data_IF_648874424976
#
_entry.id   IF_648874424976
#
_cell.length_a   1.000
_cell.length_b   1.000
_cell.length_c   1.000
_cell.angle_alpha   90.00
_cell.angle_beta   90.00
_cell.angle_gamma   90.00
#
_symmetry.space_group_name_H-M   'P 1'
#
loop_
_entity.id
_entity.type
_entity.pdbx_description
1 polymer ?
#
# COMPACT_ATOMS: atom_id res chain seq x y z
N UNK A 1 27.05 -23.22 -13.54
CA UNK A 1 25.29 -23.63 -12.97
C UNK A 1 24.97 -23.45 -13.91
N UNK A 2 23.73 -22.46 -14.76
CA UNK A 2 22.77 -23.40 -16.05
C UNK A 2 22.59 -24.56 -16.71
N UNK A 3 24.41 -24.47 -17.21
CA UNK A 3 24.67 -26.42 -17.98
C UNK A 3 24.13 -27.76 -17.10
N UNK A 4 24.42 -27.32 -15.49
CA UNK A 4 24.37 -28.35 -14.71
C UNK A 4 22.59 -28.30 -14.11
N UNK A 5 21.82 -27.55 -14.06
CA UNK A 5 20.57 -27.58 -14.08
C UNK A 5 20.19 -28.30 -15.39
N UNK A 6 20.26 -27.66 -16.70
CA UNK A 6 20.25 -27.63 -18.14
C UNK A 6 20.40 -29.79 -18.09
N UNK A 7 21.74 -30.23 -17.71
CA UNK A 7 21.87 -31.21 -17.52
C UNK A 7 20.95 -32.11 -17.09
N UNK A 8 21.12 -31.68 -15.66
CA UNK A 8 19.63 -32.31 -14.69
C UNK A 8 18.64 -32.58 -15.26
N UNK A 9 18.33 -31.36 -16.19
CA UNK A 9 16.48 -31.70 -16.29
C UNK A 9 16.43 -32.56 -17.34
N UNK A 10 17.35 -33.07 -18.44
CA UNK A 10 17.42 -33.96 -19.43
C UNK A 10 17.21 -35.23 -18.85
N UNK A 11 18.11 -35.76 -17.54
CA UNK A 11 17.87 -36.76 -16.92
C UNK A 11 16.29 -37.40 -16.35
N UNK A 12 15.30 -36.74 -16.59
CA UNK A 12 14.36 -37.06 -16.03
C UNK A 12 13.32 -37.08 -17.56
N UNK A 13 12.48 -38.04 -17.47
CA UNK A 13 11.35 -37.89 -18.25
C UNK A 13 9.72 -36.85 -18.20
N UNK A 14 9.70 -36.99 -19.35
CA UNK A 14 8.37 -35.77 -19.11
C UNK A 14 7.46 -35.80 -17.97
N UNK A 15 7.14 -37.65 -17.92
CA UNK A 15 6.55 -38.36 -16.43
C UNK A 15 7.31 -37.68 -15.47
N UNK A 16 7.96 -38.18 -15.08
CA UNK A 16 9.22 -38.00 -14.02
C UNK A 16 8.96 -35.82 -13.50
N UNK A 17 9.67 -35.53 -14.55
CA UNK A 17 9.13 -34.14 -14.62
C UNK A 17 8.28 -33.62 -14.16
N UNK A 18 6.92 -34.18 -14.77
CA UNK A 18 5.51 -33.52 -13.86
C UNK A 18 5.16 -34.59 -12.95
N UNK A 19 5.81 -35.17 -12.31
CA UNK A 19 5.76 -35.51 -11.07
C UNK A 19 6.12 -35.03 -9.88
N UNK A 20 7.74 -34.91 -10.22
CA UNK A 20 8.63 -34.21 -8.77
C UNK A 20 8.69 -32.68 -9.25
N UNK A 21 8.01 -32.11 -9.82
CA UNK A 21 7.56 -30.36 -9.87
C UNK A 21 6.34 -30.12 -9.44
N UNK A 22 6.12 -31.00 -8.47
CA UNK A 22 4.50 -30.70 -7.59
C UNK A 22 5.29 -30.74 -6.18
N UNK A 23 4.52 -30.13 -5.38
CA UNK A 23 4.64 -30.21 -3.57
C UNK A 23 2.81 -29.41 -3.22
N UNK A 24 2.83 -30.04 -1.68
CA UNK A 24 1.80 -29.88 -0.96
C UNK A 24 2.18 -28.95 0.45
N UNK A 25 1.24 -28.20 0.56
CA UNK A 25 1.40 -27.40 1.71
C UNK A 25 2.77 -27.58 2.86
N UNK A 26 2.87 -28.96 3.21
CA UNK A 26 3.47 -29.25 4.66
C UNK A 26 5.32 -28.80 3.92
N UNK A 27 5.47 -29.77 2.41
CA UNK A 27 6.84 -29.07 1.72
C UNK A 27 6.73 -27.89 1.72
N UNK A 28 5.98 -27.14 1.75
CA UNK A 28 5.96 -24.75 1.35
C UNK A 28 5.91 -24.40 2.61
N UNK A 29 5.74 -25.30 4.00
CA UNK A 29 5.89 -24.77 5.30
C UNK A 29 7.10 -24.59 5.63
N UNK A 30 7.54 -26.32 5.42
CA UNK A 30 8.96 -26.30 5.51
C UNK A 30 10.39 -25.82 4.84
N UNK A 31 10.22 -25.36 3.66
CA UNK A 31 10.73 -24.32 2.41
C UNK A 31 10.33 -23.16 3.65
N UNK A 32 9.15 -22.87 3.42
CA UNK A 32 9.11 -21.28 4.40
C UNK A 32 10.23 -21.06 5.40
N UNK A 33 10.12 -21.85 6.15
CA UNK A 33 10.79 -22.63 7.64
C UNK A 33 12.10 -22.20 7.62
N UNK A 34 13.03 -23.02 6.69
CA UNK A 34 14.23 -22.90 6.20
C UNK A 34 14.64 -21.47 5.62
N UNK A 35 14.07 -21.22 4.91
CA UNK A 35 14.43 -19.83 4.04
C UNK A 35 14.37 -18.06 4.38
N UNK A 36 13.18 -18.70 5.17
CA UNK A 36 12.74 -17.02 5.63
C UNK A 36 12.86 -17.24 7.08
N UNK A 37 13.67 -16.42 7.64
CA UNK A 37 14.22 -15.99 9.27
C UNK A 37 13.10 -15.21 9.92
N UNK A 38 12.28 -14.70 9.25
CA UNK A 38 10.89 -14.29 10.30
C UNK A 38 9.96 -14.59 10.41
N UNK A 39 9.53 -14.81 11.41
CA UNK A 39 7.68 -14.87 11.38
C UNK A 39 6.88 -14.14 10.72
N UNK A 40 7.13 -13.18 10.84
CA UNK A 40 6.20 -12.22 10.16
C UNK A 40 5.89 -12.34 8.51
N UNK A 41 7.51 -12.83 7.63
CA UNK A 41 7.60 -13.04 6.46
C UNK A 41 7.07 -14.67 6.19
N UNK A 42 6.89 -15.39 6.88
CA UNK A 42 6.74 -16.58 7.00
C UNK A 42 5.26 -16.86 7.10
N UNK A 43 4.72 -15.77 7.73
CA UNK A 43 3.30 -16.10 8.07
C UNK A 43 2.28 -15.05 6.79
N UNK A 44 3.22 -13.69 6.46
CA UNK A 44 2.48 -13.06 5.43
C UNK A 44 2.66 -14.47 4.03
N UNK A 45 3.76 -15.16 3.88
CA UNK A 45 3.48 -15.88 2.43
C UNK A 45 2.71 -17.33 2.67
N UNK A 46 2.69 -17.68 3.80
CA UNK A 46 1.35 -18.83 4.25
C UNK A 46 0.28 -18.24 4.49
N UNK A 47 0.22 -16.98 5.03
CA UNK A 47 -1.48 -16.64 4.60
C UNK A 47 -1.76 -16.64 2.84
N UNK A 48 -1.34 -15.80 2.24
CA UNK A 48 -1.12 -15.99 1.04
C UNK A 48 -1.02 -17.14 0.23
N UNK A 49 -0.42 -18.14 0.29
CA UNK A 49 -0.46 -20.07 -0.11
C UNK A 49 -1.71 -19.85 0.21
N UNK A 50 -2.63 -20.26 1.39
CA UNK A 50 -3.42 -20.40 1.47
C UNK A 50 -4.89 -19.79 0.80
N UNK A 51 -4.88 -18.39 1.12
CA UNK A 51 -5.70 -17.77 0.02
C UNK A 51 -5.75 -17.86 -1.39
N UNK A 52 -4.49 -18.56 -1.92
CA UNK A 52 -4.74 -19.01 -3.52
C UNK A 52 -5.45 -20.62 -3.48
N UNK A 53 -4.88 -21.43 -2.67
CA UNK A 53 -5.36 -22.86 -2.83
C UNK A 53 -6.64 -22.99 -2.64
N UNK A 54 -7.56 -22.14 -1.13
CA UNK A 54 -8.58 -21.86 -0.78
C UNK A 54 -9.56 -21.44 -2.07
N UNK A 55 -9.32 -20.14 -2.82
CA UNK A 55 -9.53 -19.41 -3.87
C UNK A 55 -10.52 -18.15 -3.30
N UNK A 56 -9.88 -17.96 -2.19
CA UNK A 56 -10.33 -16.62 -1.83
C UNK A 56 -9.84 -15.63 -2.16
N UNK A 57 -8.66 -15.87 -2.85
CA UNK A 57 -8.02 -14.22 -3.50
C UNK A 57 -7.71 -14.57 -4.64
N UNK A 58 -7.94 -13.43 -5.66
CA UNK A 58 -7.57 -13.41 -7.12
C UNK A 58 -6.07 -13.63 -7.52
N UNK A 59 -5.50 -14.44 -8.04
CA UNK A 59 -4.53 -14.59 -8.21
C UNK A 59 -3.67 -13.20 -8.93
N UNK A 60 -2.34 -12.88 -7.77
CA UNK A 60 -1.52 -11.88 -8.05
C UNK A 60 -0.49 -11.99 -9.09
N UNK A 61 -0.68 -10.52 -10.26
CA UNK A 61 0.17 -10.76 -11.78
C UNK A 61 1.29 -11.21 -11.72
N UNK A 62 2.47 -11.18 -10.35
CA UNK A 62 3.59 -11.58 -9.90
C UNK A 62 3.49 -13.76 -9.82
N UNK A 63 2.44 -13.68 -9.47
CA UNK A 63 2.26 -15.50 -9.13
C UNK A 63 1.65 -15.77 -10.36
N UNK A 64 0.93 -15.47 -10.81
CA UNK A 64 -0.08 -15.73 -12.79
C UNK A 64 1.61 -16.01 -13.32
N UNK A 65 2.36 -15.11 -13.54
CA UNK A 65 3.64 -14.93 -14.42
C UNK A 65 4.99 -15.85 -14.36
N UNK A 66 4.89 -16.32 -12.47
CA UNK A 66 5.97 -16.93 -12.57
C UNK A 66 5.61 -18.77 -12.60
N UNK A 67 5.07 -18.77 -13.38
CA UNK A 67 4.38 -20.06 -13.89
C UNK A 67 4.25 -21.48 -12.72
N UNK A 68 3.92 -21.00 -11.68
CA UNK A 68 3.21 -21.80 -10.31
C UNK A 68 1.85 -21.60 -10.76
N UNK A 69 1.50 -22.94 -10.51
CA UNK A 69 -0.28 -23.25 -10.16
C UNK A 69 -0.28 -23.56 -8.79
N UNK A 70 -1.50 -22.75 -8.15
CA UNK A 70 -1.97 -23.39 -7.08
C UNK A 70 -3.46 -24.30 -6.80
N UNK A 71 -3.41 -25.31 -6.58
CA UNK A 71 -4.24 -26.32 -6.50
C UNK A 71 -5.53 -25.87 -5.27
N UNK A 72 -6.50 -26.48 -5.08
CA UNK A 72 -7.62 -26.20 -4.41
C UNK A 72 -7.37 -27.31 -2.99
N UNK A 73 -7.04 -28.66 -3.09
CA UNK A 73 -6.41 -29.52 -2.81
C UNK A 73 -5.17 -28.78 -1.73
N UNK A 74 -4.48 -27.68 -1.69
CA UNK A 74 -3.52 -27.23 -0.82
C UNK A 74 -2.05 -27.96 -1.81
N UNK A 75 -2.11 -28.34 -2.99
CA UNK A 75 -1.27 -28.49 -3.73
C UNK A 75 -0.80 -27.33 -4.67
N UNK A 76 1.07 -27.56 -5.03
CA UNK A 76 0.86 -26.29 -6.44
C UNK A 76 1.75 -27.14 -6.74
N UNK A 77 1.85 -26.78 -8.05
CA UNK A 77 3.05 -27.51 -9.42
C UNK A 77 3.34 -26.48 -10.62
N UNK A 78 4.48 -26.62 -11.10
CA UNK A 78 5.20 -26.08 -11.92
C UNK A 78 4.13 -26.01 -13.40
N UNK A 79 3.70 -25.22 -13.94
CA UNK A 79 2.58 -25.37 -15.05
C UNK A 79 2.90 -26.10 -16.38
N UNK A 80 2.18 -26.04 -17.20
CA UNK A 80 2.50 -27.62 -18.20
C UNK A 80 3.63 -26.38 -19.33
N UNK A 81 3.56 -24.96 -19.25
CA UNK A 81 3.59 -24.32 -20.46
C UNK A 81 5.62 -24.15 -19.73
N UNK A 82 5.81 -24.23 -18.44
CA UNK A 82 7.05 -24.07 -18.14
C UNK A 82 7.54 -25.34 -18.22
N UNK A 83 7.11 -26.58 -17.93
CA UNK A 83 6.96 -27.98 -17.88
C UNK A 83 7.55 -28.43 -19.75
N UNK A 84 7.25 -27.80 -20.58
CA UNK A 84 7.47 -28.52 -21.86
C UNK A 84 8.43 -27.59 -22.50
N UNK A 85 8.95 -26.46 -21.52
CA UNK A 85 10.47 -25.68 -21.82
C UNK A 85 11.52 -25.69 -21.08
N UNK A 86 12.38 -26.98 -21.01
CA UNK A 86 13.47 -27.13 -20.43
C UNK A 86 14.11 -24.98 -19.88
N UNK A 87 14.12 -24.42 -20.95
CA UNK A 87 15.05 -22.82 -20.98
C UNK A 87 13.79 -22.15 -19.85
N UNK A 88 12.35 -22.31 -19.86
CA UNK A 88 11.44 -21.06 -19.40
C UNK A 88 12.01 -21.78 -18.12
N UNK A 89 11.95 -22.72 -17.47
CA UNK A 89 11.93 -23.96 -16.01
C UNK A 89 12.96 -23.67 -15.45
N UNK A 90 14.17 -23.16 -16.28
CA UNK A 90 15.87 -23.55 -15.97
C UNK A 90 15.85 -22.02 -15.97
N UNK A 91 15.53 -21.05 -16.65
CA UNK A 91 15.48 -19.44 -15.95
C UNK A 91 14.73 -19.23 -14.95
N UNK A 92 13.17 -19.33 -15.14
CA UNK A 92 12.95 -19.22 -13.82
C UNK A 92 13.29 -19.88 -11.97
N UNK A 93 14.21 -21.25 -12.14
CA UNK A 93 14.94 -21.44 -10.58
C UNK A 93 16.24 -20.37 -10.74
N UNK A 94 16.87 -19.99 -12.15
CA UNK A 94 17.81 -19.32 -12.19
C UNK A 94 17.31 -17.84 -11.35
N UNK A 95 16.52 -16.99 -11.89
CA UNK A 95 15.97 -16.03 -11.47
C UNK A 95 15.41 -15.79 -9.94
N UNK A 96 14.77 -16.89 -9.67
CA UNK A 96 14.58 -17.10 -7.73
C UNK A 96 15.68 -17.22 -7.35
N UNK A 97 17.13 -17.82 -7.67
CA UNK A 97 17.83 -17.55 -6.69
C UNK A 97 18.70 -16.48 -6.64
N UNK A 98 18.76 -15.81 -7.82
CA UNK A 98 19.14 -14.44 -8.66
C UNK A 98 18.83 -13.75 -7.09
N UNK A 99 16.92 -13.39 -7.41
CA UNK A 99 16.35 -12.80 -6.23
C UNK A 99 16.64 -12.93 -5.04
N UNK A 100 16.86 -14.17 -4.23
CA UNK A 100 16.84 -14.65 -3.49
C UNK A 100 18.42 -13.94 -2.62
N UNK A 101 19.33 -14.20 -3.34
CA UNK A 101 20.63 -13.41 -3.24
C UNK A 101 20.60 -12.24 -3.08
N UNK A 102 19.45 -11.26 -3.57
CA UNK A 102 19.57 -10.15 -3.61
C UNK A 102 19.02 -9.63 -2.74
N UNK A 103 17.65 -10.28 -2.13
CA UNK A 103 16.74 -9.98 -1.44
C UNK A 103 16.61 -10.18 0.11
N UNK A 104 16.93 -11.91 0.10
CA UNK A 104 17.82 -12.25 1.22
C UNK A 104 19.02 -11.76 2.10
N UNK A 105 20.00 -11.79 1.52
CA UNK A 105 21.22 -11.43 1.74
C UNK A 105 21.46 -9.81 2.37
N UNK A 106 21.08 -8.90 2.24
CA UNK A 106 20.34 -7.59 2.63
C UNK A 106 20.22 -7.71 4.01
N UNK A 107 19.26 -8.74 4.44
CA UNK A 107 18.48 -9.12 4.81
C UNK A 107 19.03 -10.27 6.65
N UNK A 108 20.22 -10.41 6.29
CA UNK A 108 21.59 -11.37 6.71
C UNK A 108 22.22 -10.76 7.78
N UNK A 109 22.13 -9.70 7.49
CA UNK A 109 22.85 -8.33 9.04
C UNK A 109 22.31 -7.76 9.94
N UNK A 110 21.86 -7.91 10.84
CA UNK A 110 21.02 -7.35 12.09
C UNK A 110 21.80 -6.23 12.66
N UNK A 111 20.66 -5.24 12.21
CA UNK A 111 21.48 -3.90 12.66
C UNK A 111 21.15 -3.78 13.96
N UNK A 112 21.60 -4.30 15.06
CA UNK A 112 21.48 -4.60 16.20
C UNK A 112 21.86 -5.36 17.20
N UNK A 113 22.48 -5.16 18.48
CA UNK A 113 22.80 -6.42 19.08
C UNK A 113 21.97 -7.77 19.73
N UNK A 114 22.48 -8.73 19.11
CA UNK A 114 22.46 -10.15 19.51
C UNK A 114 21.89 -10.21 21.04
N UNK A 115 20.44 -10.85 20.64
CA UNK A 115 19.52 -11.04 21.97
C UNK A 115 18.10 -10.21 22.05
N UNK A 116 18.13 -9.11 21.32
CA UNK A 116 16.40 -8.68 21.63
C UNK A 116 15.33 -9.27 20.23
N UNK A 117 14.48 -9.79 20.68
CA UNK A 117 13.39 -10.30 19.99
C UNK A 117 12.37 -9.88 19.17
N UNK A 118 12.78 -8.71 19.08
CA UNK A 118 12.61 -6.88 18.69
C UNK A 118 13.10 -6.62 17.24
N UNK A 119 14.09 -7.17 16.62
CA UNK A 119 14.59 -6.95 15.69
C UNK A 119 14.10 -7.21 14.63
N UNK A 120 13.46 -6.28 14.07
CA UNK A 120 12.41 -6.01 12.41
C UNK A 120 13.71 -6.36 11.58
N UNK A 121 12.72 -7.63 10.60
CA UNK A 121 13.60 -8.13 9.57
C UNK A 121 13.66 -6.64 8.94
N UNK A 122 14.55 -6.66 7.89
CA UNK A 122 14.82 -5.97 6.90
C UNK A 122 13.49 -6.15 5.67
N UNK A 123 13.53 -7.56 5.55
CA UNK A 123 11.79 -7.75 4.62
C UNK A 123 10.80 -6.72 5.11
N UNK A 124 10.34 -7.12 6.35
CA UNK A 124 9.22 -6.96 6.95
C UNK A 124 9.54 -4.88 7.53
N UNK A 125 10.21 -4.70 8.21
CA UNK A 125 10.82 -3.64 8.42
C UNK A 125 11.52 -2.17 7.29
N UNK A 126 11.34 -2.52 6.07
CA UNK A 126 11.38 -1.57 5.48
C UNK A 126 9.60 -0.96 5.33
N UNK A 127 9.59 -0.47 6.78
CA UNK A 127 8.52 0.51 6.96
C UNK A 127 9.53 1.53 5.67
N UNK A 128 8.67 2.40 4.48
CA UNK A 128 9.59 2.94 3.35
C UNK A 128 10.25 4.12 4.76
N UNK A 129 11.81 4.30 4.64
CA UNK A 129 11.65 5.49 5.69
C UNK A 129 11.64 6.64 4.64
N UNK A 130 10.56 7.45 5.24
CA UNK A 130 10.15 8.57 4.53
C UNK A 130 8.72 8.35 4.06
N UNK A 131 7.63 9.27 4.60
CA UNK A 131 6.96 9.76 4.27
C UNK A 131 6.86 10.32 2.93
N UNK A 132 5.95 9.67 1.70
CA UNK A 132 5.81 10.23 0.48
C UNK A 132 6.20 11.50 0.11
N UNK A 133 7.71 12.38 0.17
CA UNK A 133 7.58 13.44 -0.43
C UNK A 133 6.81 13.91 -1.52
N UNK A 134 6.24 14.71 -1.66
CA UNK A 134 5.42 15.78 -2.95
C UNK A 134 5.61 14.81 -4.16
N UNK A 135 6.94 15.30 -4.62
CA UNK A 135 7.35 14.49 -5.78
C UNK A 135 7.38 13.12 -5.49
N UNK A 136 7.34 12.04 -5.03
CA UNK A 136 6.87 10.69 -4.97
C UNK A 136 5.52 10.58 -4.74
N UNK A 137 4.54 11.12 -4.11
CA UNK A 137 3.77 11.26 -4.07
C UNK A 137 2.71 11.54 -5.46
N UNK A 138 3.43 12.64 -6.38
CA UNK A 138 2.83 12.33 -8.10
C UNK A 138 3.10 11.25 -8.85
N UNK A 139 4.46 11.27 -8.53
CA UNK A 139 4.84 9.23 -9.30
C UNK A 139 3.91 7.85 -8.82
N UNK A 140 3.24 8.58 -7.53
CA UNK A 140 2.62 7.29 -7.00
C UNK A 140 0.86 7.40 -7.45
N UNK A 141 0.46 8.63 -6.97
CA UNK A 141 -0.93 9.04 -7.56
C UNK A 141 -1.33 8.37 -8.77
N UNK A 142 -0.59 8.49 -9.59
CA UNK A 142 -0.73 8.34 -11.68
C UNK A 142 -0.80 6.62 -11.51
N UNK A 143 -0.37 5.76 -10.07
CA UNK A 143 0.03 4.17 -10.28
C UNK A 143 -1.07 4.02 -9.65
N UNK A 144 -1.58 4.30 -8.91
CA UNK A 144 -3.06 3.91 -7.83
C UNK A 144 -4.40 3.93 -9.25
N UNK A 145 -5.09 2.93 -8.87
CA UNK A 145 -6.13 2.92 -9.58
C UNK A 145 -7.47 3.25 -9.09
N UNK A 146 -8.15 3.89 -9.85
CA UNK A 146 -9.05 4.65 -9.77
C UNK A 146 -10.10 4.53 -8.17
N UNK A 147 -10.38 3.60 -7.64
CA UNK A 147 -10.65 3.02 -6.52
C UNK A 147 -10.31 3.64 -5.27
N UNK A 148 -8.78 3.56 -5.21
CA UNK A 148 -7.84 3.86 -4.25
C UNK A 148 -7.82 5.43 -4.61
N UNK A 149 -8.00 6.25 -5.65
CA UNK A 149 -7.80 7.64 -5.62
C UNK A 149 -8.84 8.17 -4.88
N UNK A 150 -10.42 7.58 -5.04
CA UNK A 150 -11.81 7.99 -4.71
C UNK A 150 -11.59 7.88 -3.21
N UNK A 151 -11.04 6.62 -2.69
CA UNK A 151 -11.03 6.22 -1.08
C UNK A 151 -9.84 7.68 -0.35
N UNK A 152 -8.93 7.82 -0.87
CA UNK A 152 -8.24 9.21 -0.49
C UNK A 152 -9.19 10.22 -0.47
N UNK A 153 -9.65 10.85 -1.71
CA UNK A 153 -10.45 11.98 -2.03
C UNK A 153 -11.40 12.18 -0.66
N UNK A 154 -12.53 10.76 -0.47
CA UNK A 154 -13.39 10.90 0.64
C UNK A 154 -13.18 10.69 2.32
N UNK A 155 -12.77 11.63 2.85
CA UNK A 155 -12.78 11.68 4.03
C UNK A 155 -13.71 11.60 5.39
N UNK A 156 -13.89 10.81 5.99
CA UNK A 156 -14.98 10.68 6.87
C UNK A 156 -15.06 11.85 7.96
N UNK A 157 -16.29 12.61 8.15
CA UNK A 157 -16.40 13.98 9.07
C UNK A 157 -16.42 14.35 10.23
N UNK A 158 -16.59 13.45 11.38
CA UNK A 158 -16.62 12.92 12.04
C UNK A 158 -14.99 12.62 12.72
N UNK A 159 -14.68 11.97 12.05
CA UNK A 159 -12.98 11.32 12.35
C UNK A 159 -12.37 12.32 12.00
N UNK A 160 -12.40 13.19 10.92
CA UNK A 160 -11.64 14.40 10.34
C UNK A 160 -11.76 15.70 11.31
N UNK A 161 -13.26 15.38 12.41
CA UNK A 161 -12.99 16.64 13.41
C UNK A 161 -12.51 16.63 14.55
N UNK A 162 -12.44 14.85 14.55
CA UNK A 162 -11.65 14.39 15.61
C UNK A 162 -10.15 14.65 15.55
N UNK A 163 -9.85 13.80 14.25
CA UNK A 163 -8.42 14.62 13.72
C UNK A 163 -7.99 16.19 13.65
N UNK A 164 -8.45 16.75 13.80
CA UNK A 164 -8.42 18.06 13.49
C UNK A 164 -8.13 18.88 14.96
N UNK A 165 -9.18 18.54 15.99
CA UNK A 165 -9.35 18.61 17.73
C UNK A 165 -7.75 18.30 18.02
N UNK A 166 -7.25 17.19 17.15
CA UNK A 166 -6.07 16.49 18.00
C UNK A 166 -4.89 17.27 17.40
N UNK A 167 -5.04 17.80 16.17
CA UNK A 167 -3.98 18.94 15.20
C UNK A 167 -3.88 19.43 16.09
N UNK A 168 -5.12 20.94 16.67
CA UNK A 168 -5.01 22.16 17.25
C UNK A 168 -4.37 21.81 18.93
N UNK A 169 -4.90 20.91 19.51
CA UNK A 169 -3.90 20.49 20.19
C UNK A 169 -2.63 20.10 21.07
N UNK A 170 -2.10 19.44 19.50
CA UNK A 170 -0.54 19.40 19.40
C UNK A 170 -0.06 20.33 19.24
N UNK A 171 0.29 21.30 18.45
CA UNK A 171 0.10 22.74 18.10
C UNK A 171 -0.34 23.84 19.09
N UNK A 172 -0.71 23.97 20.38
CA UNK A 172 -1.15 24.17 21.28
C UNK A 172 -1.94 25.64 21.11
N UNK A 173 -2.78 25.64 20.51
CA UNK A 173 -3.82 26.77 19.47
C UNK A 173 -4.12 27.42 20.89
N UNK A 174 -4.20 28.63 21.41
CA UNK A 174 -5.08 29.61 22.35
C UNK A 174 -6.49 28.98 22.41
N UNK A 175 -7.39 29.18 23.08
CA UNK A 175 -8.88 28.93 22.69
C UNK A 175 -9.46 29.90 21.89
N UNK A 176 -9.32 31.06 21.63
CA UNK A 176 -9.88 31.87 20.41
C UNK A 176 -9.33 31.53 19.13
N UNK A 177 -8.03 30.93 19.16
CA UNK A 177 -7.70 30.67 17.60
C UNK A 177 -8.54 29.17 17.57
N UNK A 178 -8.30 28.33 18.79
CA UNK A 178 -9.23 27.19 18.40
C UNK A 178 -10.44 27.32 17.50
N UNK A 179 -11.64 27.79 18.37
CA UNK A 179 -13.06 28.25 18.38
C UNK A 179 -12.95 28.71 16.80
N UNK A 180 -11.97 29.27 15.95
CA UNK A 180 -11.79 30.09 14.29
C UNK A 180 -11.96 29.16 13.58
N UNK A 181 -10.51 27.92 13.73
CA UNK A 181 -10.25 26.89 12.91
C UNK A 181 -11.87 25.78 12.93
N UNK A 182 -12.86 25.88 14.55
CA UNK A 182 -13.88 25.12 14.47
C UNK A 182 -15.24 25.50 13.42
N UNK A 183 -15.10 26.87 13.78
CA UNK A 183 -15.84 27.48 12.49
C UNK A 183 -15.18 27.51 11.32
N UNK A 184 -14.20 27.48 11.00
CA UNK A 184 -13.99 27.40 9.46
C UNK A 184 -14.38 25.71 8.84
N UNK A 185 -14.33 24.61 10.03
CA UNK A 185 -14.36 23.36 9.91
C UNK A 185 -16.13 23.47 9.53
N UNK A 186 -16.74 24.04 9.95
CA UNK A 186 -18.84 24.02 10.42
C UNK A 186 -18.77 24.92 9.04
N UNK A 187 -18.42 26.00 8.23
CA UNK A 187 -18.12 26.43 7.65
C UNK A 187 -18.10 25.35 6.38
N UNK A 188 -17.26 24.56 6.14
CA UNK A 188 -16.91 23.17 4.92
C UNK A 188 -18.20 22.63 5.07
N UNK A 189 -18.88 22.00 6.71
CA UNK A 189 -19.65 21.20 6.32
C UNK A 189 -21.41 21.23 6.16
N UNK A 190 -20.98 22.84 6.33
CA UNK A 190 -22.16 24.10 6.21
C UNK A 190 -23.10 23.46 7.08
N UNK A 191 -23.04 23.41 8.67
CA UNK A 191 -23.54 23.49 9.56
C UNK A 191 -23.56 24.37 10.76
N UNK A 192 -23.38 25.83 9.80
CA UNK A 192 -23.34 27.26 10.10
C UNK A 192 -24.63 27.83 10.00
N UNK A 193 -25.41 26.99 8.36
CA UNK A 193 -26.69 27.63 7.95
C UNK A 193 -27.47 27.06 9.01
N UNK A 194 -28.20 28.04 10.01
CA UNK A 194 -29.46 27.78 10.58
C UNK A 194 -30.74 27.48 9.24
N UNK A 195 -31.35 26.09 9.36
CA UNK A 195 -32.50 25.74 8.31
C UNK A 195 -33.68 26.98 8.48
N UNK A 196 -33.45 27.89 9.97
CA UNK A 196 -34.52 29.01 10.08
C UNK A 196 -33.95 30.42 9.64
N UNK A 197 -32.82 30.61 9.12
CA UNK A 197 -32.83 31.88 8.49
C UNK A 197 -32.50 31.82 7.25
N UNK A 198 -32.97 30.73 6.56
CA UNK A 198 -32.79 30.91 4.74
C UNK A 198 -34.38 30.26 4.24
N UNK A 199 -35.35 31.14 4.19
CA UNK A 199 -36.25 31.06 3.55
C UNK A 199 -35.82 30.64 2.19
N UNK A 200 -34.92 30.39 1.18
CA UNK A 200 -34.89 30.13 -0.19
C UNK A 200 -33.62 28.88 -0.25
N UNK A 201 -33.11 28.53 1.28
CA UNK A 201 -32.28 26.85 1.01
C UNK A 201 -33.47 25.89 0.45
N UNK A 202 -34.66 25.50 0.64
CA UNK A 202 -35.88 24.68 1.03
C UNK A 202 -36.14 24.15 -0.83
N UNK A 203 -35.09 23.70 -1.67
CA UNK A 203 -35.47 22.65 -2.54
C UNK A 203 -34.76 22.98 -3.80
N UNK A 204 -33.67 22.39 -4.58
CA UNK A 204 -33.07 21.95 -5.57
C UNK A 204 -31.75 22.71 -5.79
N UNK A 205 -30.76 21.95 -6.23
CA UNK A 205 -29.72 22.40 -6.97
C UNK A 205 -28.91 23.84 -6.54
N UNK A 206 -28.00 23.71 -5.99
CA UNK A 206 -26.72 24.75 -5.37
C UNK A 206 -25.89 24.77 -6.31
N UNK A 207 -25.90 24.62 -7.65
CA UNK A 207 -25.26 24.46 -8.36
C UNK A 207 -25.46 25.69 -9.72
N UNK A 208 -25.65 26.52 -9.69
CA UNK A 208 -25.36 27.90 -10.17
C UNK A 208 -26.08 29.39 -9.59
N UNK A 209 -24.86 30.29 -9.62
CA UNK A 209 -25.23 31.34 -9.11
C UNK A 209 -26.10 32.23 -8.29
N UNK A 210 -25.52 32.07 -7.40
CA UNK A 210 -26.39 33.46 -6.58
C UNK A 210 -25.70 33.90 -5.56
N UNK A 211 -24.94 35.35 -6.15
CA UNK A 211 -24.30 36.35 -5.24
C UNK A 211 -24.52 37.69 -5.83
N UNK A 212 -25.97 38.14 -5.95
CA UNK A 212 -26.02 39.58 -6.75
C UNK A 212 -26.19 40.35 -5.41
N UNK A 213 -25.44 41.44 -5.23
CA UNK A 213 -26.11 42.61 -4.52
C UNK A 213 -26.16 43.11 -2.93
N UNK A 214 -25.43 43.01 -2.37
CA UNK A 214 -25.48 43.92 -0.86
C UNK A 214 -24.65 45.14 -1.10
N UNK A 215 -25.17 46.07 -1.52
CA UNK A 215 -24.88 47.01 -1.49
C UNK A 215 -24.69 48.17 -0.30
N UNK A 216 -23.51 47.89 0.34
CA UNK A 216 -23.03 48.42 1.63
C UNK A 216 -21.67 48.37 1.34
N UNK A 217 -20.48 48.75 1.29
CA UNK A 217 -19.18 48.82 0.93
C UNK A 217 -18.07 48.38 1.73
N UNK A 218 -17.18 48.29 0.53
CA UNK A 218 -15.46 47.88 1.08
C UNK A 218 -15.06 46.76 1.57
N UNK A 219 -14.58 46.08 0.90
CA UNK A 219 -13.26 45.13 1.32
C UNK A 219 -13.72 44.11 1.81
N UNK A 220 -14.05 43.21 1.55
CA UNK A 220 -13.96 41.34 1.98
C UNK A 220 -14.46 41.11 0.73
N UNK A 221 -13.63 40.75 -0.40
CA UNK A 221 -13.05 40.05 -1.14
C UNK A 221 -13.02 38.64 -0.42
N UNK A 222 -14.15 37.78 0.22
CA UNK A 222 -13.84 36.94 0.91
C UNK A 222 -13.77 35.84 -0.48
N UNK A 223 -12.34 35.65 -1.17
CA UNK A 223 -11.39 34.41 -1.46
C UNK A 223 -11.78 33.25 -0.71
N UNK A 224 -12.83 32.70 -1.07
CA UNK A 224 -13.47 31.22 -0.52
C UNK A 224 -12.64 29.87 -1.67
N UNK A 225 -11.46 30.79 -2.84
CA UNK A 225 -11.34 30.22 -3.38
C UNK A 225 -10.54 28.51 -3.12
N UNK A 226 -10.29 28.73 -1.34
CA UNK A 226 -9.81 26.91 -0.77
C UNK A 226 -10.89 26.07 -0.68
N UNK A 227 -12.13 26.65 -0.17
CA UNK A 227 -13.54 25.98 0.01
C UNK A 227 -13.93 25.87 -1.51
N UNK A 228 -14.25 26.73 -2.25
CA UNK A 228 -14.79 26.12 -3.56
C UNK A 228 -14.12 24.92 -4.02
N UNK A 229 -13.49 24.80 -4.23
CA UNK A 229 -12.90 23.10 -4.57
C UNK A 229 -13.50 21.98 -3.52
N UNK A 230 -13.57 22.46 -2.48
CA UNK A 230 -14.47 21.41 -1.63
C UNK A 230 -15.52 21.24 -1.69
N UNK A 231 -16.02 19.92 -1.32
CA UNK A 231 -17.74 19.57 -1.09
C UNK A 231 -17.98 18.22 -0.07
N UNK A 232 -19.08 18.67 0.60
CA UNK A 232 -19.77 18.02 1.81
C UNK A 232 -21.11 16.84 1.16
N UNK A 233 -20.89 16.01 1.46
CA UNK A 233 -21.81 14.89 0.89
C UNK A 233 -22.86 14.53 2.39
N UNK A 234 -23.67 15.33 2.69
CA UNK A 234 -24.46 14.90 3.25
C UNK A 234 -24.71 13.79 3.51
N UNK A 235 -25.29 13.68 2.60
CA UNK A 235 -25.98 11.50 2.33
C UNK A 235 -24.69 10.55 3.07
N UNK A 236 -23.37 10.75 3.32
CA UNK A 236 -22.23 9.91 3.51
C UNK A 236 -21.65 10.63 4.65
N UNK A 237 -21.80 11.71 5.13
CA UNK A 237 -20.92 12.67 5.98
C UNK A 237 -19.53 12.36 5.80
N UNK A 238 -19.70 12.84 4.57
CA UNK A 238 -17.91 12.93 3.94
C UNK A 238 -17.04 14.25 3.64
N UNK A 239 -16.08 14.81 3.82
CA UNK A 239 -16.09 15.62 2.97
C UNK A 239 -15.39 15.19 1.76
N UNK A 240 -16.09 15.54 0.50
CA UNK A 240 -15.13 15.31 -0.99
C UNK A 240 -14.03 16.12 -1.28
N UNK A 241 -12.64 15.59 -1.53
CA UNK A 241 -11.55 16.49 -2.02
C UNK A 241 -11.72 16.10 -3.01
N UNK A 242 -11.28 17.14 -4.32
CA UNK A 242 -11.55 16.89 -5.69
C UNK A 242 -9.98 15.87 -6.24
N UNK A 243 -10.63 14.63 -6.83
CA UNK A 243 -9.65 13.77 -7.26
C UNK A 243 -8.71 14.21 -8.36
N UNK A 244 -8.11 15.48 -8.57
CA UNK A 244 -7.54 15.94 -9.31
C UNK A 244 -6.02 16.33 -8.49
N UNK A 245 -4.72 15.89 -9.39
CA UNK A 245 -3.83 15.87 -8.98
C UNK A 245 -3.24 17.41 -8.55
N UNK A 246 -3.65 18.46 -8.94
CA UNK A 246 -3.06 20.13 -8.84
C UNK A 246 -3.53 20.00 -7.12
N UNK A 247 -4.70 19.76 -7.01
CA UNK A 247 -5.39 20.31 -5.66
C UNK A 247 -4.98 19.00 -4.77
N UNK A 248 -4.80 17.95 -4.99
CA UNK A 248 -3.91 17.18 -3.88
C UNK A 248 -2.61 17.43 -3.76
N UNK A 249 -2.01 17.68 -4.86
CA UNK A 249 -0.17 18.07 -4.63
C UNK A 249 -0.49 19.27 -4.00
N UNK A 250 -1.43 20.24 -3.93
CA UNK A 250 -1.59 21.44 -2.94
C UNK A 250 -1.38 21.41 -1.62
N UNK A 251 -2.25 19.89 -0.95
CA UNK A 251 -2.72 19.66 -0.05
C UNK A 251 -1.39 18.86 0.76
N UNK A 252 -1.22 17.99 -0.49
CA UNK A 252 0.53 17.59 0.30
C UNK A 252 1.47 18.18 0.31
N UNK A 253 1.71 19.65 -0.39
CA UNK A 253 2.37 20.68 -0.09
C UNK A 253 2.61 21.41 1.51
N UNK A 254 1.33 21.46 2.00
CA UNK A 254 1.05 21.80 2.78
C UNK A 254 1.11 21.10 4.29
N UNK A 255 1.01 19.56 3.66
CA UNK A 255 1.17 18.85 5.01
C UNK A 255 3.12 17.89 5.13
N UNK A 256 3.75 18.39 3.78
CA UNK A 256 5.28 18.22 4.07
C UNK A 256 5.90 19.14 4.73
N UNK A 257 5.25 20.51 4.18
CA UNK A 257 5.62 21.94 5.26
C UNK A 257 5.46 21.09 6.80
N UNK A 258 4.75 20.71 7.09
CA UNK A 258 3.79 20.34 8.60
C UNK A 258 4.83 19.35 8.84
N UNK A 259 5.22 18.32 8.44
CA UNK A 259 5.89 17.36 8.60
C UNK A 259 7.62 17.94 9.06
N UNK A 260 7.77 18.90 8.20
CA UNK A 260 9.44 19.56 8.18
C UNK A 260 9.90 20.30 9.21
N UNK A 261 8.36 21.31 9.57
CA UNK A 261 8.88 22.57 9.46
C UNK A 261 9.23 22.54 11.55
N UNK A 262 9.48 24.05 11.69
CA UNK A 262 9.75 24.09 13.12
C UNK A 262 8.72 25.03 13.44
N UNK A 263 7.14 24.90 14.30
CA UNK A 263 5.90 25.97 13.50
C UNK A 263 6.10 27.00 15.00
N UNK A 264 6.91 27.15 15.91
CA UNK A 264 6.75 28.47 16.87
C UNK A 264 5.52 28.30 17.51
N UNK A 265 5.15 29.42 18.22
CA UNK A 265 3.80 29.44 18.52
C UNK A 265 3.00 29.65 17.13
N UNK A 266 1.61 29.15 17.01
CA UNK A 266 0.93 29.17 15.78
C UNK A 266 -0.68 29.63 16.77
N UNK A 267 -0.90 30.47 15.44
CA UNK A 267 -2.25 31.78 15.58
C UNK A 267 -2.71 31.34 14.18
N UNK A 268 -4.63 31.27 14.45
CA UNK A 268 -5.18 31.54 13.71
C UNK A 268 -6.10 32.60 14.07
N UNK A 269 -5.77 33.80 13.35
CA UNK A 269 -6.68 35.15 13.97
C UNK A 269 -7.90 35.26 12.97
N UNK A 270 -7.40 35.28 11.47
CA UNK A 270 -8.40 35.77 10.56
C UNK A 270 -9.20 34.12 10.33
N UNK A 271 -10.47 34.27 9.58
CA UNK A 271 -11.00 33.00 9.09
C UNK A 271 -10.12 32.15 8.26
N UNK A 272 -8.87 33.58 7.36
CA UNK A 272 -8.09 32.67 6.07
C UNK A 272 -7.15 31.96 6.71
N UNK A 273 -6.43 32.61 7.67
CA UNK A 273 -5.42 31.65 8.86
C UNK A 273 -6.23 30.56 8.97
N UNK A 274 -7.47 30.13 9.60
CA UNK A 274 -8.44 29.22 10.11
C UNK A 274 -8.26 28.40 8.96
N UNK A 275 -8.84 28.66 7.81
CA UNK A 275 -9.09 27.62 6.65
C UNK A 275 -7.79 26.91 6.38
N UNK A 276 -6.54 27.50 6.20
CA UNK A 276 -5.39 27.14 5.96
C UNK A 276 -4.87 26.38 7.17
N UNK A 277 -5.56 26.26 8.21
CA UNK A 277 -5.21 25.16 9.47
C UNK A 277 -5.84 23.66 8.96
N UNK A 278 -7.20 24.41 8.92
CA UNK A 278 -8.05 23.09 8.19
C UNK A 278 -7.30 22.25 7.10
N UNK A 279 -6.96 23.28 5.93
CA UNK A 279 -6.48 22.27 4.55
C UNK A 279 -5.16 21.72 5.08
N UNK A 280 -4.29 21.87 5.90
CA UNK A 280 -3.12 21.40 6.65
C UNK A 280 -3.65 20.12 6.87
N UNK A 281 -4.23 20.47 8.17
CA UNK A 281 -4.93 18.73 8.36
C UNK A 281 -5.53 18.06 7.66
N UNK A 282 -6.17 18.79 6.83
CA UNK A 282 -7.09 17.66 5.70
C UNK A 282 -5.87 17.30 5.00
N UNK A 283 -4.73 17.58 4.28
CA UNK A 283 -3.22 17.14 3.70
C UNK A 283 -2.66 16.08 4.60
N UNK A 284 -2.67 16.30 6.00
CA UNK A 284 -1.98 15.63 6.49
C UNK A 284 -2.84 13.75 6.52
N UNK A 285 -4.05 14.33 7.06
CA UNK A 285 -4.82 12.98 6.60
C UNK A 285 -4.92 12.40 5.61
N UNK A 286 -4.87 12.84 4.47
CA UNK A 286 -4.84 12.38 2.68
C UNK A 286 -3.06 11.71 3.20
N UNK A 287 -2.41 12.49 3.23
CA UNK A 287 -1.21 12.17 3.34
C UNK A 287 -0.71 10.68 3.98
N UNK A 288 -1.28 10.64 5.83
CA UNK A 288 -1.42 9.50 6.01
C UNK A 288 -2.38 8.25 5.76
N UNK A 289 -3.19 8.16 5.09
CA UNK A 289 -4.07 7.38 4.13
C UNK A 289 -3.15 6.59 3.49
N UNK A 290 -2.94 7.79 1.91
CA UNK A 290 -1.43 7.23 1.12
C UNK A 290 -0.67 6.23 1.63
N UNK A 291 0.59 6.82 2.53
CA UNK A 291 0.77 6.33 3.55
C UNK A 291 1.35 4.88 3.62
N UNK A 292 -0.54 4.85 4.42
CA UNK A 292 -1.12 3.25 4.68
C UNK A 292 -1.70 2.52 3.70
N UNK A 293 -1.64 3.09 2.53
CA UNK A 293 -2.11 2.43 1.25
C UNK A 293 -0.49 1.87 0.54
N UNK A 294 0.25 2.88 0.59
CA UNK A 294 1.49 2.53 -0.13
C UNK A 294 2.40 1.21 0.72
N UNK A 295 2.37 1.67 2.00
CA UNK A 295 2.48 0.36 2.75
C UNK A 295 2.03 -1.27 3.01
N UNK A 296 0.82 -0.71 2.58
CA UNK A 296 -0.23 -2.27 2.16
C UNK A 296 0.50 -2.73 0.77
N UNK A 297 -0.11 -2.21 0.19
CA UNK A 297 0.75 -2.50 -1.53
C UNK A 297 2.33 -3.12 -1.43
N UNK A 298 2.91 -2.43 -0.72
CA UNK A 298 4.72 -3.19 -0.52
C UNK A 298 4.43 -4.32 0.27
N UNK A 299 3.80 -4.12 1.06
CA UNK A 299 3.88 -5.68 2.14
C UNK A 299 3.07 -6.58 1.13
N UNK A 300 2.21 -6.60 0.20
CA UNK A 300 1.20 -7.40 -0.62
C UNK A 300 2.53 -7.92 -1.61
N UNK A 301 2.74 -6.99 -2.51
CA UNK A 301 3.98 -7.33 -3.09
C UNK A 301 4.87 -8.44 -2.90
N UNK A 302 5.90 -7.73 -1.29
CA UNK A 302 6.35 -8.75 -0.99
C UNK A 302 6.19 -10.31 -0.75
N UNK A 303 4.89 -10.10 -0.33
CA UNK A 303 4.29 -11.57 0.63
C UNK A 303 4.20 -12.68 -1.03
N UNK A 304 4.06 -11.56 -2.34
CA UNK A 304 3.94 -12.56 -3.31
C UNK A 304 5.16 -13.29 -3.95
N UNK A 305 6.55 -11.72 -3.81
CA UNK A 305 7.67 -12.22 -3.99
C UNK A 305 8.16 -13.91 -3.19
N UNK A 306 7.68 -13.25 -1.76
CA UNK A 306 8.24 -14.50 -0.46
C UNK A 306 7.48 -15.65 -0.97
N UNK A 307 5.92 -15.85 -1.19
CA UNK A 307 5.22 -17.03 -1.74
C UNK A 307 6.24 -17.91 -3.17
N UNK A 308 6.19 -16.69 -4.54
CA UNK A 308 6.76 -17.17 -5.50
C UNK A 308 8.62 -18.24 -4.83
N UNK A 309 9.41 -17.52 -4.66
CA UNK A 309 10.50 -17.73 -4.31
C UNK A 309 10.46 -19.41 -3.22
N UNK A 310 9.70 -19.42 -2.19
CA UNK A 310 9.38 -20.38 -1.53
C UNK A 310 9.03 -21.63 -1.93
N UNK A 311 7.27 -21.89 -3.05
CA UNK A 311 7.43 -22.44 -4.03
C UNK A 311 8.15 -23.15 -5.23
N UNK A 312 9.10 -22.51 -5.85
CA UNK A 312 9.56 -22.17 -6.53
C UNK A 312 11.00 -23.39 -5.72
N UNK A 313 11.40 -22.79 -4.62
CA UNK A 313 12.40 -23.46 -3.88
C UNK A 313 11.97 -25.14 -3.75
N UNK A 314 10.84 -25.17 -3.61
CA UNK A 314 10.55 -26.24 -3.04
C UNK A 314 10.34 -27.50 -4.41
N UNK A 315 9.93 -26.73 -5.12
CA UNK A 315 9.90 -27.88 -6.79
C UNK A 315 10.77 -27.74 -6.94
N UNK A 316 12.15 -27.41 -6.95
CA UNK A 316 13.40 -27.28 -7.19
C UNK A 316 14.24 -28.43 -6.32
N UNK A 317 13.68 -28.09 -5.51
CA UNK A 317 14.33 -29.09 -4.22
C UNK A 317 13.50 -30.84 -4.37
N UNK A 318 12.55 -30.65 -4.66
CA UNK A 318 11.63 -32.03 -5.53
C UNK A 318 12.55 -32.83 -6.58
N UNK A 319 12.40 -31.56 -7.25
CA UNK A 319 13.15 -31.96 -8.80
C UNK A 319 14.55 -32.33 -8.66
N UNK A 320 15.24 -31.91 -7.83
CA UNK A 320 16.88 -32.27 -7.86
C UNK A 320 17.16 -34.03 -6.39
N UNK A 321 15.88 -33.90 -5.38
CA UNK A 321 15.94 -35.52 -4.94
C UNK A 321 15.21 -36.56 -5.95
N UNK A 322 14.54 -36.07 -6.91
CA UNK A 322 13.80 -37.14 -7.87
C UNK A 322 15.09 -37.52 -8.98
N UNK A 323 15.91 -36.17 -9.53
CA UNK A 323 17.35 -36.58 -9.94
C UNK A 323 18.33 -38.11 -9.26
N UNK A 324 18.51 -37.50 -8.39
CA UNK A 324 19.48 -38.04 -7.52
C UNK A 324 18.81 -39.25 -7.01
N UNK A 325 17.76 -39.60 -6.85
CA UNK A 325 17.00 -40.92 -6.61
C UNK A 325 16.91 -41.87 -7.74
N UNK A 326 16.85 -41.06 -8.71
CA UNK A 326 16.69 -41.69 -10.09
C UNK A 326 18.15 -42.36 -10.79
N UNK A 327 19.04 -40.90 -10.81
CA UNK A 327 20.12 -41.19 -12.03
C UNK A 327 21.27 -41.01 -10.55
N UNK A 328 21.66 -40.62 -9.55
CA UNK A 328 22.30 -40.64 -8.91
C UNK A 328 23.53 -41.35 -8.80
N UNK A 329 23.43 -42.89 -9.16
CA UNK A 329 24.73 -43.56 -9.53
C UNK A 329 25.24 -43.63 -10.81
N UNK A 330 24.58 -43.57 -11.93
CA UNK A 330 25.22 -42.86 -13.37
C UNK A 330 25.49 -41.43 -13.07
N UNK A 331 25.49 -40.38 -12.24
CA UNK A 331 25.92 -39.15 -12.04
C UNK A 331 27.43 -39.47 -11.24
N UNK A 332 27.76 -40.32 -10.06
CA UNK A 332 28.80 -41.09 -9.78
C UNK A 332 29.41 -41.38 -10.59
N UNK A 333 29.28 -42.03 -11.80
CA UNK A 333 30.57 -42.66 -12.49
C UNK A 333 31.10 -42.15 -13.79
N UNK A 334 30.94 -40.64 -13.59
CA UNK A 334 31.23 -39.67 -14.36
C UNK A 334 32.09 -38.55 -14.08
#
# INVERSE_FOLDING_TARGET
MLLAIWQRWLLLTERERTVSLRADANQFLQTANDLLPCSGCRNSAEALFYKLSDGSARVPQLVSRSGICFDKDSHFRLNDAFLSSPDASISLFFHQERWATTALAKAGKPSGKAGSSRARCVLHSQRARGRPRPAAFEALWHKLPEDHQRHLSHIDSDQFLTDLENYLRRHRFCCRCKEKVLEAYDLLIGSSCSEDDCEDCGGFDCADKHHEHSDYGDDLHYTSYLFDELAYSRATSQIVVPCNIEFMSQLMSRADQEVVGDWGDRHARTIAEAQDEVLICLGMVIWEKMQSLWTKSRSEKRSEELLVHCAVSTLRRNFDVAVEALHGKEMMEQ
#
